data_IF_815097046183
#
_entry.id   IF_815097046183
#
_cell.length_a   1.000
_cell.length_b   1.000
_cell.length_c   1.000
_cell.angle_alpha   90.00
_cell.angle_beta   90.00
_cell.angle_gamma   90.00
#
_symmetry.space_group_name_H-M   'P 1'
#
loop_
_entity.id
_entity.type
_entity.pdbx_description
1 polymer ?
#
# COMPACT_ATOMS: atom_id res chain seq x y z
N UNK A 1 9.84 -1.95 32.12
CA UNK A 1 9.13 -3.41 31.47
C UNK A 1 7.83 -3.63 31.68
N UNK A 2 7.02 -3.54 32.39
CA UNK A 2 6.21 -4.60 33.03
C UNK A 2 4.37 -3.62 32.49
N UNK A 3 4.84 -2.04 31.66
CA UNK A 3 3.62 -1.43 31.33
C UNK A 3 3.84 -1.46 29.89
N UNK A 4 4.62 -1.77 29.07
CA UNK A 4 5.06 -2.00 27.59
C UNK A 4 3.72 -2.76 26.99
N UNK A 5 4.01 -4.11 27.82
CA UNK A 5 3.01 -5.01 27.24
C UNK A 5 1.13 -4.87 26.70
N UNK A 6 0.44 -4.09 27.86
CA UNK A 6 -0.64 -3.55 27.16
C UNK A 6 -1.06 -3.09 25.89
N UNK A 7 -0.44 -2.66 25.65
CA UNK A 7 -0.73 -1.63 24.06
C UNK A 7 -0.95 -2.54 22.93
N UNK A 8 0.26 -3.32 23.07
CA UNK A 8 0.33 -4.09 21.37
C UNK A 8 -0.78 -5.20 21.83
N UNK A 9 -1.42 -5.85 22.81
CA UNK A 9 -2.19 -6.61 22.81
C UNK A 9 -3.84 -5.96 22.43
N UNK A 10 -3.92 -4.83 22.73
CA UNK A 10 -5.63 -4.29 22.68
C UNK A 10 -5.88 -4.41 21.28
N UNK A 11 -5.48 -3.87 20.35
CA UNK A 11 -5.68 -4.30 18.56
C UNK A 11 -5.46 -5.20 17.91
N UNK A 12 -4.25 -6.47 18.78
CA UNK A 12 -4.21 -7.81 18.32
C UNK A 12 -5.42 -8.50 19.19
N UNK A 13 -6.04 -8.36 19.88
CA UNK A 13 -6.16 -8.92 21.28
C UNK A 13 -7.90 -8.76 20.49
N UNK A 14 -8.82 -7.60 19.92
CA UNK A 14 -9.56 -7.63 19.38
C UNK A 14 -9.58 -8.36 18.04
N UNK A 15 -8.74 -8.54 16.94
CA UNK A 15 -8.95 -9.26 16.22
C UNK A 15 -8.42 -11.03 16.40
N UNK A 16 -7.53 -11.35 17.20
CA UNK A 16 -7.27 -12.53 17.85
C UNK A 16 -9.04 -13.35 18.68
N UNK A 17 -10.00 -12.95 19.50
CA UNK A 17 -10.71 -13.20 20.17
C UNK A 17 -11.44 -13.36 19.22
N UNK A 18 -11.20 -13.00 17.68
CA UNK A 18 -12.47 -13.62 16.65
C UNK A 18 -11.91 -14.90 16.35
N UNK A 19 -10.86 -15.26 16.74
CA UNK A 19 -10.10 -16.71 15.76
C UNK A 19 -10.02 -17.62 16.86
N UNK A 20 -10.19 -17.64 17.47
CA UNK A 20 -10.20 -18.46 19.15
C UNK A 20 -11.21 -19.36 19.80
N UNK A 21 -12.56 -19.33 19.37
CA UNK A 21 -13.54 -19.48 20.39
C UNK A 21 -14.60 -20.36 19.18
N UNK A 22 -14.23 -21.49 18.20
CA UNK A 22 -15.05 -22.55 17.59
C UNK A 22 -14.15 -24.09 17.74
N UNK A 23 -13.96 -24.13 19.33
CA UNK A 23 -14.00 -26.00 18.85
C UNK A 23 -15.27 -26.63 19.60
N UNK A 24 -16.28 -26.65 18.37
CA UNK A 24 -17.28 -27.39 18.90
C UNK A 24 -18.46 -27.70 17.86
N UNK A 25 -18.03 -27.55 16.74
CA UNK A 25 -18.62 -28.41 15.61
C UNK A 25 -19.79 -29.87 16.30
N UNK A 26 -20.54 -29.54 16.62
CA UNK A 26 -21.77 -30.54 17.37
C UNK A 26 -22.78 -30.41 15.72
N UNK A 27 -22.33 -31.63 14.89
CA UNK A 27 -23.38 -31.77 14.04
C UNK A 27 -24.72 -32.08 14.22
N UNK A 28 -25.28 -30.93 14.40
CA UNK A 28 -26.83 -31.07 14.42
C UNK A 28 -27.54 -31.21 13.24
N UNK A 29 -27.74 -32.92 13.11
CA UNK A 29 -29.02 -33.07 12.00
C UNK A 29 -29.91 -32.55 12.63
N UNK A 30 -30.77 -31.32 12.52
CA UNK A 30 -32.08 -30.71 12.18
C UNK A 30 -32.32 -30.27 11.13
N UNK A 31 -33.78 -31.00 10.68
CA UNK A 31 -34.27 -30.22 9.25
C UNK A 31 -34.27 -28.26 9.63
N UNK A 32 -32.80 -28.06 8.88
CA UNK A 32 -32.72 -26.75 9.23
C UNK A 32 -32.92 -25.88 8.54
N UNK A 33 -33.90 -24.70 8.84
CA UNK A 33 -34.45 -23.52 8.47
C UNK A 33 -33.11 -22.29 8.40
N UNK A 34 -32.01 -22.85 8.11
CA UNK A 34 -31.01 -21.85 8.29
C UNK A 34 -31.10 -20.74 7.16
N UNK A 35 -31.92 -20.75 6.02
CA UNK A 35 -31.37 -20.15 4.96
C UNK A 35 -33.20 -20.17 4.40
N UNK A 36 -33.26 -18.45 4.46
CA UNK A 36 -34.65 -18.17 4.64
C UNK A 36 -34.78 -16.44 3.71
N UNK A 37 -35.99 -16.32 3.17
CA UNK A 37 -36.56 -15.30 2.40
C UNK A 37 -36.54 -14.22 3.26
N UNK A 38 -36.86 -12.70 3.22
CA UNK A 38 -37.35 -12.08 3.83
C UNK A 38 -38.80 -12.10 3.92
N UNK A 39 -39.62 -13.02 3.76
CA UNK A 39 -41.33 -13.12 3.69
C UNK A 39 -41.39 -14.35 4.64
N UNK A 40 -39.91 -15.26 5.12
CA UNK A 40 -40.21 -16.22 6.27
C UNK A 40 -39.94 -17.66 5.48
N UNK A 41 -39.69 -17.60 4.32
CA UNK A 41 -39.89 -19.18 3.21
C UNK A 41 -38.71 -19.40 3.60
N UNK A 42 -38.41 -20.86 3.79
CA UNK A 42 -37.16 -21.77 4.28
C UNK A 42 -36.72 -22.20 2.84
N UNK A 43 -35.54 -22.30 2.83
CA UNK A 43 -34.88 -23.18 1.73
C UNK A 43 -33.63 -24.26 2.32
N UNK A 44 -33.43 -25.21 1.18
CA UNK A 44 -32.62 -26.49 1.81
C UNK A 44 -31.05 -25.97 1.53
N UNK A 45 -31.22 -25.18 0.29
CA UNK A 45 -29.68 -24.79 -0.23
C UNK A 45 -29.53 -23.09 -0.20
N UNK A 46 -28.31 -22.90 -0.28
CA UNK A 46 -28.17 -21.20 -1.29
C UNK A 46 -28.77 -21.30 -2.32
N UNK A 47 -28.46 -21.93 -3.30
CA UNK A 47 -28.49 -21.75 -4.29
C UNK A 47 -30.05 -22.23 -4.90
N UNK A 48 -30.83 -22.76 -4.23
CA UNK A 48 -32.17 -23.13 -3.78
C UNK A 48 -32.62 -21.62 -3.98
N UNK A 49 -32.40 -20.91 -2.58
CA UNK A 49 -33.00 -19.96 -2.37
C UNK A 49 -32.97 -18.78 -3.33
N UNK A 50 -31.59 -18.65 -3.79
CA UNK A 50 -31.19 -17.94 -4.88
C UNK A 50 -32.32 -18.23 -6.42
N UNK A 51 -32.73 -19.66 -6.75
CA UNK A 51 -33.68 -19.64 -7.78
C UNK A 51 -34.98 -19.30 -7.94
N UNK A 52 -34.98 -19.29 -6.43
CA UNK A 52 -36.76 -19.21 -6.24
C UNK A 52 -37.23 -18.31 -5.39
N UNK A 53 -36.41 -17.14 -5.11
CA UNK A 53 -36.73 -15.44 -4.25
C UNK A 53 -36.91 -14.68 -5.87
N UNK A 54 -38.02 -13.68 -5.61
CA UNK A 54 -37.66 -12.78 -6.56
C UNK A 54 -36.63 -11.67 -6.73
N UNK A 55 -36.54 -11.17 -7.71
CA UNK A 55 -35.57 -10.07 -8.06
C UNK A 55 -35.90 -8.74 -6.89
N UNK A 56 -34.37 -8.35 -6.48
CA UNK A 56 -34.44 -7.89 -5.25
C UNK A 56 -34.97 -8.05 -3.82
N UNK A 57 -35.08 -9.43 -4.00
CA UNK A 57 -35.17 -10.07 -2.48
C UNK A 57 -33.68 -9.87 -1.39
N UNK A 58 -34.09 -10.59 -0.28
CA UNK A 58 -33.30 -10.82 0.74
C UNK A 58 -33.12 -11.92 1.12
N UNK A 59 -32.21 -12.91 1.13
CA UNK A 59 -32.29 -13.93 1.11
C UNK A 59 -30.82 -13.64 2.58
N UNK A 60 -31.20 -14.66 3.42
CA UNK A 60 -30.48 -14.74 5.09
C UNK A 60 -29.87 -15.81 5.02
N UNK A 61 -29.28 -16.21 5.52
CA UNK A 61 -27.88 -17.51 5.55
C UNK A 61 -27.42 -17.57 7.32
N UNK A 62 -28.10 -18.53 7.70
CA UNK A 62 -27.58 -18.72 9.55
C UNK A 62 -26.40 -19.35 9.54
N UNK A 63 -25.88 -19.40 11.01
CA UNK A 63 -24.83 -20.43 10.82
C UNK A 63 -24.43 -22.08 11.15
N UNK A 64 -23.70 -21.92 9.56
CA UNK A 64 -23.51 -23.35 9.12
C UNK A 64 -22.34 -23.73 8.52
N UNK A 65 -21.95 -25.11 7.89
CA UNK A 65 -20.89 -25.14 6.76
C UNK A 65 -22.09 -25.86 5.42
N UNK A 66 -21.69 -24.73 4.59
CA UNK A 66 -21.97 -25.14 2.98
C UNK A 66 -21.15 -25.33 2.25
N UNK A 67 -21.04 -26.88 1.35
CA UNK A 67 -20.53 -26.88 0.48
C UNK A 67 -21.03 -26.65 -0.72
N UNK A 68 -21.49 -25.61 -1.18
CA UNK A 68 -21.95 -24.81 -2.28
C UNK A 68 -21.13 -24.18 -3.19
N UNK A 69 -21.54 -24.28 -4.44
CA UNK A 69 -20.90 -23.12 -5.42
C UNK A 69 -22.21 -22.33 -5.99
N UNK A 70 -21.92 -21.14 -5.72
CA UNK A 70 -23.26 -20.23 -5.83
C UNK A 70 -22.99 -19.21 -7.08
N UNK A 71 -24.01 -19.08 -7.77
CA UNK A 71 -24.01 -18.74 -8.72
C UNK A 71 -25.21 -16.83 -8.53
N UNK A 72 -24.77 -15.82 -8.80
CA UNK A 72 -25.58 -14.99 -8.82
C UNK A 72 -25.83 -13.90 -10.13
N UNK A 73 -26.94 -14.24 -10.36
CA UNK A 73 -27.02 -13.66 -11.96
C UNK A 73 -29.09 -12.58 -12.10
N UNK A 74 -29.11 -12.53 -10.86
CA UNK A 74 -30.10 -11.66 -10.93
C UNK A 74 -30.39 -10.85 -9.58
N UNK A 75 -30.70 -9.17 -9.29
CA UNK A 75 -30.39 -8.38 -8.49
C UNK A 75 -30.84 -9.43 -6.71
N UNK A 76 -30.08 -9.15 -6.10
CA UNK A 76 -30.69 -10.00 -4.75
C UNK A 76 -29.18 -9.62 -3.26
N UNK A 77 -30.05 -9.52 -2.73
CA UNK A 77 -29.04 -9.70 -1.11
C UNK A 77 -29.03 -10.60 -0.86
N UNK A 78 -27.55 -11.42 -0.35
CA UNK A 78 -26.90 -12.75 0.34
C UNK A 78 -26.09 -12.17 1.71
N UNK A 79 -27.21 -12.67 2.58
CA UNK A 79 -26.35 -12.25 3.90
C UNK A 79 -26.56 -12.94 5.23
N UNK A 80 -25.07 -13.13 5.09
CA UNK A 80 -24.53 -14.28 6.36
C UNK A 80 -24.58 -13.85 7.66
N UNK A 81 -25.43 -14.33 8.88
CA UNK A 81 -25.95 -14.23 9.81
C UNK A 81 -24.96 -14.90 10.83
N UNK A 82 -24.23 -14.47 11.35
CA UNK A 82 -23.04 -15.11 12.35
C UNK A 82 -21.44 -15.96 11.64
N UNK A 83 -21.49 -15.59 10.10
CA UNK A 83 -20.56 -15.80 9.88
C UNK A 83 -20.43 -17.70 9.50
N UNK A 84 -21.87 -17.58 8.90
CA UNK A 84 -21.99 -18.91 7.87
C UNK A 84 -20.74 -19.51 7.09
N UNK A 85 -20.08 -20.89 7.23
CA UNK A 85 -19.02 -20.89 6.20
C UNK A 85 -19.28 -21.52 4.71
N UNK A 86 -18.72 -20.74 4.05
CA UNK A 86 -18.96 -21.68 2.68
C UNK A 86 -17.82 -22.39 2.13
N UNK A 87 -17.58 -23.20 2.15
CA UNK A 87 -16.12 -24.38 1.64
C UNK A 87 -16.13 -24.57 0.59
N UNK A 88 -15.21 -24.37 -0.75
CA UNK A 88 -14.67 -24.98 -1.50
C UNK A 88 -14.07 -26.29 -1.75
N UNK A 89 -13.91 -26.72 -0.58
CA UNK A 89 -13.09 -28.17 -0.40
C UNK A 89 -11.79 -27.71 -1.42
N UNK A 90 -11.32 -26.83 -1.92
CA UNK A 90 -10.27 -26.60 -2.78
C UNK A 90 -10.39 -26.80 -4.42
N UNK A 91 -11.84 -26.45 -4.60
CA UNK A 91 -12.02 -26.52 -6.18
C UNK A 91 -12.95 -25.51 -6.23
N UNK A 92 -12.44 -24.84 -7.50
CA UNK A 92 -13.36 -23.97 -8.40
C UNK A 92 -13.64 -22.65 -7.30
N UNK A 93 -14.60 -21.65 -8.03
CA UNK A 93 -15.25 -20.57 -7.42
C UNK A 93 -16.24 -20.27 -6.73
N UNK A 94 -16.29 -19.88 -5.69
CA UNK A 94 -17.28 -20.29 -4.30
C UNK A 94 -18.33 -19.53 -4.91
N UNK A 95 -18.10 -17.72 -5.09
CA UNK A 95 -19.51 -17.52 -5.29
C UNK A 95 -19.30 -16.61 -6.67
N UNK A 96 -19.95 -16.70 -8.15
CA UNK A 96 -19.86 -16.10 -9.06
C UNK A 96 -20.63 -14.98 -9.31
N UNK A 97 -20.67 -13.80 -9.18
CA UNK A 97 -21.68 -12.86 -9.57
C UNK A 97 -21.30 -12.75 -11.05
N UNK A 98 -22.63 -12.97 -11.89
CA UNK A 98 -21.92 -12.47 -13.27
C UNK A 98 -23.64 -11.94 -14.19
N UNK A 99 -23.19 -11.24 -14.94
CA UNK A 99 -24.20 -10.54 -16.01
C UNK A 99 -25.46 -9.95 -15.28
N UNK A 100 -25.07 -9.20 -14.15
CA UNK A 100 -26.13 -8.91 -13.64
C UNK A 100 -26.22 -7.57 -12.56
N UNK A 101 -26.81 -6.90 -11.51
CA UNK A 101 -26.98 -5.76 -11.14
C UNK A 101 -27.32 -5.91 -9.62
N UNK A 102 -26.67 -4.70 -9.09
CA UNK A 102 -27.62 -4.10 -7.40
C UNK A 102 -27.52 -5.75 -6.75
N UNK A 103 -26.39 -6.24 -6.54
CA UNK A 103 -25.98 -7.40 -5.43
C UNK A 103 -25.50 -7.18 -4.27
N UNK A 104 -25.74 -7.38 -3.22
CA UNK A 104 -25.27 -7.29 -2.00
C UNK A 104 -24.46 -8.78 -1.55
N UNK A 105 -23.61 -8.93 -0.76
CA UNK A 105 -23.11 -10.05 -0.41
C UNK A 105 -21.99 -9.58 0.87
N UNK A 106 -22.86 -10.20 1.74
CA UNK A 106 -22.23 -9.04 3.34
C UNK A 106 -22.37 -10.69 4.43
N UNK A 107 -21.49 -10.73 5.24
CA UNK A 107 -21.31 -11.42 6.48
C UNK A 107 -21.00 -13.11 6.50
N UNK A 108 -20.47 -13.76 5.55
CA UNK A 108 -19.91 -14.40 5.03
C UNK A 108 -18.34 -14.90 5.50
N UNK A 109 -18.31 -16.20 6.06
CA UNK A 109 -16.71 -16.39 5.83
C UNK A 109 -16.49 -17.12 4.44
N UNK A 110 -15.62 -17.16 3.41
CA UNK A 110 -15.52 -18.04 2.41
C UNK A 110 -14.06 -18.39 2.34
N UNK A 111 -13.79 -19.54 2.23
CA UNK A 111 -12.43 -20.88 2.52
C UNK A 111 -12.19 -21.48 1.02
N UNK A 112 -11.42 -21.89 0.78
CA UNK A 112 -10.73 -22.90 0.69
C UNK A 112 -11.08 -23.27 -1.20
N UNK A 113 -11.51 -21.93 -1.69
CA UNK A 113 -11.50 -21.53 -3.08
C UNK A 113 -10.40 -23.31 -4.31
N UNK A 114 -10.92 -23.29 -5.09
CA UNK A 114 -9.81 -24.12 -6.14
C UNK A 114 -8.60 -23.06 -6.56
N UNK A 115 -7.47 -23.75 -7.27
CA UNK A 115 -5.93 -23.23 -7.06
C UNK A 115 -5.69 -23.19 -8.71
N UNK A 116 -6.56 -22.93 -9.32
CA UNK A 116 -6.30 -23.85 -10.66
C UNK A 116 -6.06 -21.56 -11.46
N UNK A 117 -5.01 -21.98 -11.50
CA UNK A 117 -4.63 -19.92 -12.90
C UNK A 117 -5.38 -20.26 -13.74
N UNK A 118 -5.56 -21.42 -14.38
CA UNK A 118 -6.59 -21.55 -15.75
C UNK A 118 -7.92 -20.89 -15.86
N UNK A 119 -8.69 -21.15 -14.60
CA UNK A 119 -10.31 -20.99 -14.16
C UNK A 119 -10.22 -19.42 -13.56
N UNK A 120 -8.69 -19.15 -13.09
CA UNK A 120 -8.16 -17.81 -12.24
C UNK A 120 -9.58 -17.97 -10.81
N UNK A 121 -9.34 -19.61 -9.94
CA UNK A 121 -10.61 -19.44 -9.24
C UNK A 121 -10.30 -18.76 -7.68
N UNK A 122 -11.59 -18.20 -7.18
CA UNK A 122 -11.60 -17.03 -6.62
C UNK A 122 -12.21 -17.48 -5.00
N UNK A 123 -12.29 -16.57 -4.12
CA UNK A 123 -13.43 -16.86 -2.96
C UNK A 123 -14.91 -16.25 -3.26
N UNK A 124 -14.45 -15.19 -4.27
CA UNK A 124 -15.18 -14.25 -5.01
C UNK A 124 -15.12 -13.94 -6.38
N UNK A 125 -15.87 -14.12 -6.87
CA UNK A 125 -15.62 -13.86 -8.54
C UNK A 125 -17.16 -12.78 -8.70
N UNK A 126 -16.54 -11.67 -9.54
CA UNK A 126 -17.76 -10.80 -10.22
C UNK A 126 -17.10 -10.12 -11.83
N UNK A 127 -18.31 -10.61 -12.58
CA UNK A 127 -17.62 -10.59 -14.00
C UNK A 127 -18.99 -9.93 -14.83
N UNK A 128 -19.15 -9.04 -15.45
CA UNK A 128 -20.01 -8.30 -16.53
C UNK A 128 -21.16 -7.42 -15.45
N UNK A 129 -20.57 -7.01 -14.73
CA UNK A 129 -21.44 -7.02 -13.81
C UNK A 129 -21.73 -5.48 -13.04
N UNK A 130 -22.54 -4.82 -12.48
CA UNK A 130 -22.81 -3.38 -11.57
C UNK A 130 -23.22 -3.25 -10.84
N UNK A 131 -23.12 -2.18 -10.00
CA UNK A 131 -23.69 -1.96 -8.54
C UNK A 131 -23.51 -2.92 -7.63
N UNK A 132 -22.11 -3.50 -7.13
CA UNK A 132 -22.39 -5.05 -6.57
C UNK A 132 -21.55 -4.36 -5.03
N UNK A 133 -21.65 -5.04 -4.14
CA UNK A 133 -21.32 -4.22 -2.70
C UNK A 133 -20.89 -6.04 -2.22
N UNK A 134 -19.71 -5.76 -1.79
CA UNK A 134 -19.34 -7.02 -0.87
C UNK A 134 -18.66 -6.61 0.26
N UNK A 135 -19.13 -6.70 1.87
CA UNK A 135 -19.13 -6.03 2.83
C UNK A 135 -19.35 -6.90 3.85
N UNK A 136 -18.13 -6.64 4.63
CA UNK A 136 -17.87 -7.60 6.08
C UNK A 136 -17.62 -9.31 5.82
N UNK A 137 -16.80 -9.58 4.84
CA UNK A 137 -17.02 -11.00 5.14
C UNK A 137 -15.44 -11.24 5.45
N UNK A 138 -15.19 -12.69 5.67
CA UNK A 138 -14.05 -13.12 5.84
C UNK A 138 -13.90 -14.34 4.64
N UNK A 139 -12.70 -13.99 3.73
CA UNK A 139 -12.10 -14.36 3.03
C UNK A 139 -10.46 -15.14 3.68
N UNK A 140 -10.78 -16.37 3.66
CA UNK A 140 -9.44 -17.67 4.15
C UNK A 140 -9.31 -18.43 3.21
N UNK A 141 -7.71 -18.95 3.11
CA UNK A 141 -7.21 -19.73 2.09
C UNK A 141 -7.72 -19.90 0.56
N UNK A 142 -8.18 -18.31 0.06
CA UNK A 142 -8.37 -18.36 -1.49
C UNK A 142 -7.43 -18.05 -2.14
N UNK A 143 -7.31 -18.94 -3.47
CA UNK A 143 -6.62 -18.48 -4.60
C UNK A 143 -6.22 -16.68 -4.97
N UNK A 144 -7.26 -16.36 -5.71
CA UNK A 144 -7.36 -15.27 -5.39
C UNK A 144 -8.69 -14.94 -4.40
N UNK A 145 -9.19 -13.82 -3.68
CA UNK A 145 -9.79 -13.53 -2.63
C UNK A 145 -10.91 -13.12 -3.57
N UNK A 146 -10.75 -12.00 -4.19
CA UNK A 146 -11.66 -11.09 -4.80
C UNK A 146 -11.30 -10.81 -6.29
N UNK A 147 -12.01 -11.21 -7.28
CA UNK A 147 -11.66 -11.17 -8.55
C UNK A 147 -12.80 -10.27 -9.46
N UNK A 148 -12.56 -8.90 -9.94
CA UNK A 148 -13.31 -8.52 -10.62
C UNK A 148 -12.99 -8.20 -11.82
N UNK A 149 -13.52 -8.36 -13.04
CA UNK A 149 -13.66 -8.18 -14.28
C UNK A 149 -14.58 -7.28 -14.83
N UNK A 150 -14.57 -6.60 -16.01
CA UNK A 150 -15.40 -5.85 -16.60
C UNK A 150 -16.65 -5.31 -15.89
N UNK A 151 -16.35 -4.93 -15.07
CA UNK A 151 -17.25 -4.16 -14.19
C UNK A 151 -17.38 -3.12 -13.14
N UNK A 152 -18.48 -2.16 -13.15
CA UNK A 152 -18.59 -1.14 -12.81
C UNK A 152 -19.24 -0.35 -11.89
N UNK A 153 -18.78 0.27 -10.68
CA UNK A 153 -19.41 0.66 -9.51
C UNK A 153 -19.61 -0.54 -8.68
N UNK A 154 -18.33 -0.92 -8.14
CA UNK A 154 -18.18 -1.78 -7.01
C UNK A 154 -17.75 -1.06 -5.81
N UNK A 155 -18.21 -1.99 -4.60
CA UNK A 155 -17.79 -1.14 -3.33
C UNK A 155 -17.54 -2.58 -2.80
N UNK A 156 -15.94 -3.05 -2.46
CA UNK A 156 -15.23 -3.77 -1.36
C UNK A 156 -14.99 -3.26 -0.35
N UNK A 157 -15.79 -3.90 0.68
CA UNK A 157 -15.29 -2.85 2.12
C UNK A 157 -15.58 -3.47 3.38
N UNK A 158 -14.46 -3.52 3.99
CA UNK A 158 -14.35 -3.77 5.26
C UNK A 158 -14.64 -5.14 5.38
N UNK A 159 -14.09 -6.27 4.33
CA UNK A 159 -13.83 -7.39 4.51
C UNK A 159 -12.07 -7.80 5.05
N UNK A 160 -11.87 -8.95 5.35
CA UNK A 160 -10.92 -9.86 5.24
C UNK A 160 -10.34 -10.37 5.12
N UNK A 161 -9.33 -10.49 4.32
CA UNK A 161 -8.72 -11.27 3.05
C UNK A 161 -6.86 -11.67 3.59
N UNK A 162 -7.44 -12.86 3.75
CA UNK A 162 -6.03 -13.77 4.30
C UNK A 162 -5.50 -14.80 2.91
N UNK A 163 -4.55 -14.50 2.46
CA UNK A 163 -3.81 -15.26 1.45
C UNK A 163 -3.22 -16.17 2.28
N UNK A 164 -2.21 -17.52 1.19
CA UNK A 164 -2.37 -18.68 1.29
C UNK A 164 -0.88 -18.33 2.24
N UNK A 165 -0.77 -18.20 3.11
CA UNK A 165 0.92 -18.36 4.42
C UNK A 165 1.49 -18.92 3.57
N UNK A 166 1.38 -20.32 3.67
CA UNK A 166 2.06 -21.53 3.35
C UNK A 166 2.85 -21.40 2.39
N UNK A 167 2.51 -20.71 1.51
CA UNK A 167 2.98 -20.19 -0.40
C UNK A 167 4.08 -18.97 0.07
N UNK A 168 5.10 -19.65 -0.59
CA UNK A 168 6.52 -19.03 -1.49
C UNK A 168 5.41 -17.52 -1.95
N UNK A 169 6.40 -16.24 -1.35
CA UNK A 169 5.54 -15.26 -1.98
C UNK A 169 5.25 -14.97 -3.40
N UNK A 170 5.88 -15.55 -4.20
CA UNK A 170 6.12 -15.70 -6.09
C UNK A 170 4.50 -16.54 -6.03
N UNK A 171 4.25 -17.17 -5.40
CA UNK A 171 2.93 -18.47 -6.13
C UNK A 171 1.84 -17.87 -5.11
N UNK A 172 2.24 -17.06 -4.06
CA UNK A 172 0.65 -16.82 -3.37
C UNK A 172 -0.39 -16.07 -4.79
N UNK A 173 -1.39 -15.63 -4.40
CA UNK A 173 -2.47 -14.66 -4.95
C UNK A 173 -2.92 -13.41 -4.49
N UNK A 174 -3.45 -12.99 -5.21
CA UNK A 174 -3.56 -11.43 -4.90
C UNK A 174 -5.16 -11.46 -4.24
N UNK A 175 -4.85 -10.78 -3.18
CA UNK A 175 -6.03 -10.49 -2.48
C UNK A 175 -7.33 -10.16 -3.23
N UNK A 176 -7.37 -8.30 -3.93
CA UNK A 176 -8.29 -8.75 -4.97
C UNK A 176 -7.52 -8.28 -6.11
N UNK A 177 -7.76 -8.61 -7.58
CA UNK A 177 -7.57 -8.27 -8.54
C UNK A 177 -8.51 -7.93 -9.62
N UNK A 178 -8.50 -6.81 -10.05
CA UNK A 178 -9.51 -6.13 -10.90
C UNK A 178 -8.90 -5.68 -12.46
N UNK A 179 -10.13 -5.54 -13.30
CA UNK A 179 -9.33 -5.69 -14.95
C UNK A 179 -10.67 -5.51 -15.42
N UNK A 180 -10.19 -4.01 -15.92
CA UNK A 180 -11.30 -3.86 -17.08
C UNK A 180 -12.61 -2.98 -16.48
N UNK A 181 -12.27 -2.56 -15.13
CA UNK A 181 -13.22 -2.19 -14.51
C UNK A 181 -13.22 -0.61 -14.08
N UNK A 182 -14.39 -0.32 -14.09
CA UNK A 182 -14.52 1.59 -13.80
C UNK A 182 -15.51 1.85 -12.16
N UNK A 183 -15.10 2.61 -11.72
CA UNK A 183 -15.56 3.07 -9.95
C UNK A 183 -15.56 2.18 -9.27
N UNK A 184 -14.31 1.37 -9.01
CA UNK A 184 -14.34 0.55 -7.93
C UNK A 184 -13.72 1.10 -6.41
N UNK A 185 -14.21 0.78 -5.37
CA UNK A 185 -14.10 1.50 -4.35
C UNK A 185 -13.53 0.29 -3.48
N UNK A 186 -12.42 0.15 -2.84
CA UNK A 186 -11.81 -0.35 -1.96
C UNK A 186 -11.47 0.50 -0.89
N UNK A 187 -12.46 0.06 0.54
CA UNK A 187 -12.31 0.81 1.60
C UNK A 187 -12.32 -0.05 3.04
N UNK A 188 -11.63 0.51 3.95
CA UNK A 188 -11.07 -0.28 5.08
C UNK A 188 -11.43 -1.81 5.35
N UNK A 189 -10.79 -2.47 4.69
CA UNK A 189 -10.10 -4.17 4.48
C UNK A 189 -8.84 -4.11 5.16
N UNK A 190 -8.79 -5.67 5.43
CA UNK A 190 -7.22 -5.94 6.00
C UNK A 190 -7.01 -6.95 4.93
N UNK A 191 -5.52 -6.57 4.63
CA UNK A 191 -5.10 -7.97 4.00
C UNK A 191 -3.92 -8.31 4.64
N UNK A 192 -3.87 -9.61 4.83
CA UNK A 192 -2.39 -10.50 5.49
C UNK A 192 -2.13 -11.37 4.45
N UNK A 193 -0.59 -11.72 4.26
CA UNK A 193 -0.08 -12.79 3.62
C UNK A 193 -0.69 -13.25 2.21
N UNK A 194 -1.14 -12.00 1.65
CA UNK A 194 -1.41 -12.21 -0.17
C UNK A 194 0.05 -11.66 -0.87
N UNK A 195 -0.73 -12.24 -2.40
CA UNK A 195 1.05 -11.67 -3.51
C UNK A 195 0.67 -9.77 -3.09
N UNK A 196 -0.18 -9.65 -3.67
CA UNK A 196 -0.56 -8.15 -3.67
C UNK A 196 -1.33 -8.18 -3.73
N UNK A 197 -2.18 -6.74 -2.41
CA UNK A 197 -3.07 -6.63 -1.44
C UNK A 197 -4.39 -6.51 -3.09
N UNK A 198 -4.05 -5.40 -3.60
CA UNK A 198 -4.63 -5.09 -4.48
C UNK A 198 -4.20 -4.75 -5.98
N UNK A 199 -4.36 -5.58 -6.84
CA UNK A 199 -3.57 -5.56 -8.38
C UNK A 199 -4.53 -5.44 -9.64
N UNK A 200 -4.52 -3.44 -10.28
CA UNK A 200 -5.08 -3.44 -10.95
C UNK A 200 -4.60 -3.09 -12.39
N UNK A 201 -5.39 -4.05 -13.11
CA UNK A 201 -4.68 -3.90 -14.74
C UNK A 201 -6.29 -3.15 -15.63
N UNK A 202 -5.66 -1.94 -16.17
CA UNK A 202 -6.73 -1.62 -16.84
C UNK A 202 -7.77 -1.07 -16.09
N UNK A 203 -8.02 -0.71 -15.48
CA UNK A 203 -8.62 0.25 -14.54
C UNK A 203 -8.99 1.20 -13.99
N UNK A 204 -10.01 1.98 -14.31
CA UNK A 204 -10.53 3.44 -14.30
C UNK A 204 -11.32 4.25 -12.71
N UNK A 205 -10.70 5.11 -12.50
CA UNK A 205 -11.67 5.97 -11.39
C UNK A 205 -12.29 5.20 -9.91
N UNK A 206 -10.92 4.81 -9.68
CA UNK A 206 -10.53 3.99 -8.47
C UNK A 206 -10.39 4.77 -7.10
N UNK A 207 -11.09 4.07 -5.91
CA UNK A 207 -10.44 4.90 -4.58
C UNK A 207 -10.35 3.62 -3.76
N UNK A 208 -8.87 3.82 -3.39
CA UNK A 208 -8.41 2.44 -2.04
C UNK A 208 -8.10 3.49 -0.76
N UNK A 209 -8.77 3.00 0.09
CA UNK A 209 -9.29 4.56 1.73
C UNK A 209 -9.13 3.55 2.94
N UNK A 210 -8.11 3.98 3.66
CA UNK A 210 -8.89 3.28 5.26
C UNK A 210 -8.37 1.78 5.10
N UNK A 211 -7.48 1.40 4.35
CA UNK A 211 -7.21 -0.19 4.17
C UNK A 211 -5.97 -0.34 5.11
N UNK A 212 -5.37 -1.65 5.51
CA UNK A 212 -4.63 -2.16 6.50
C UNK A 212 -4.16 -3.75 5.75
N UNK A 213 -2.90 -3.00 4.92
CA UNK A 213 -1.78 -3.89 4.36
C UNK A 213 -0.96 -4.47 5.19
N UNK A 214 -0.84 -6.00 5.40
CA UNK A 214 0.49 -6.35 6.05
C UNK A 214 0.96 -7.47 5.67
N UNK A 215 2.35 -7.78 5.44
CA UNK A 215 3.21 -8.76 4.86
C UNK A 215 2.86 -9.55 3.10
N UNK A 216 3.12 -9.26 2.31
CA UNK A 216 3.31 -9.51 0.80
C UNK A 216 4.15 -9.15 -0.25
N UNK A 217 3.73 -8.71 -1.07
CA UNK A 217 4.97 -8.10 -2.49
C UNK A 217 4.49 -6.94 -2.41
N UNK A 218 3.61 -6.83 -3.32
CA UNK A 218 2.86 -5.38 -3.68
C UNK A 218 1.42 -4.82 -2.79
N UNK A 219 1.61 -3.83 -1.68
CA UNK A 219 0.29 -3.68 -1.22
C UNK A 219 -0.61 -2.74 -2.04
N UNK A 220 -0.50 -1.90 -2.91
CA UNK A 220 -1.32 -1.55 -3.89
C UNK A 220 -0.36 -1.57 -5.12
N UNK A 221 -0.79 -2.51 -6.30
CA UNK A 221 -0.04 -2.47 -7.43
C UNK A 221 -1.32 -1.91 -8.41
N UNK A 222 -0.94 -0.96 -9.22
CA UNK A 222 -1.94 -0.59 -10.32
C UNK A 222 -0.31 -0.62 -11.86
N UNK A 223 -1.31 -1.09 -12.77
CA UNK A 223 -0.72 -1.16 -14.07
C UNK A 223 -1.78 -0.84 -14.98
N UNK A 224 -1.50 0.32 -16.26
CA UNK A 224 -2.10 0.81 -17.25
C UNK A 224 -3.35 1.34 -17.12
N UNK A 225 -3.39 2.00 -15.37
CA UNK A 225 -4.71 2.16 -14.68
C UNK A 225 -4.77 3.83 -14.52
N UNK A 226 -5.63 4.24 -14.60
CA UNK A 226 -6.01 5.75 -14.53
C UNK A 226 -7.05 6.56 -13.51
N UNK A 227 -6.62 7.55 -13.13
CA UNK A 227 -7.54 8.54 -11.82
C UNK A 227 -7.81 7.17 -10.96
N UNK A 228 -6.73 7.27 -10.15
CA UNK A 228 -6.91 7.14 -8.53
C UNK A 228 -6.67 7.76 -7.72
N UNK A 229 -7.68 7.77 -6.52
CA UNK A 229 -6.98 8.52 -5.19
C UNK A 229 -6.83 6.78 -4.09
N UNK A 230 -5.62 7.55 -3.33
CA UNK A 230 -4.91 6.50 -2.75
C UNK A 230 -4.93 7.01 -1.65
N UNK A 231 -5.66 7.03 -0.19
CA UNK A 231 -5.40 8.05 1.07
C UNK A 231 -5.74 7.19 2.42
N UNK A 232 -5.59 7.30 3.33
CA UNK A 232 -5.39 6.85 4.56
C UNK A 232 -5.10 5.36 4.85
N UNK A 233 -4.44 4.53 3.55
CA UNK A 233 -4.09 3.63 4.02
C UNK A 233 -2.72 3.11 4.91
N UNK A 234 -2.68 2.11 5.38
CA UNK A 234 -1.57 1.66 6.64
C UNK A 234 -0.75 0.24 5.66
N UNK A 235 0.45 0.43 5.11
CA UNK A 235 1.02 -0.36 4.75
C UNK A 235 2.36 -0.55 5.26
N UNK A 236 2.65 -2.26 5.25
CA UNK A 236 4.20 -2.57 6.50
C UNK A 236 4.43 -3.53 5.56
N UNK A 237 5.44 -4.23 5.85
CA UNK A 237 6.13 -5.22 5.50
C UNK A 237 6.15 -5.65 3.94
N UNK A 238 5.99 -5.26 2.84
CA UNK A 238 5.86 -5.14 1.78
C UNK A 238 7.23 -5.42 1.06
N UNK A 239 7.59 -6.13 0.00
CA UNK A 239 8.42 -5.70 -1.03
C UNK A 239 8.58 -4.10 -1.79
N UNK A 240 7.02 -3.99 -2.16
CA UNK A 240 6.80 -2.60 -2.41
C UNK A 240 5.50 -1.85 -1.77
N UNK A 241 5.57 -0.97 -0.59
CA UNK A 241 4.10 -0.28 -0.34
C UNK A 241 3.19 -0.22 -1.05
N UNK A 242 3.43 0.57 -2.29
CA UNK A 242 3.45 0.66 -3.14
C UNK A 242 3.54 0.93 -4.41
N UNK A 243 3.39 0.05 -5.83
CA UNK A 243 3.86 -0.23 -6.69
C UNK A 243 2.83 0.46 -7.97
N UNK A 244 2.97 1.75 -8.49
CA UNK A 244 2.04 2.79 -8.99
C UNK A 244 2.97 2.40 -10.72
N UNK A 245 2.44 1.72 -11.68
CA UNK A 245 3.77 1.53 -12.96
C UNK A 245 2.56 1.89 -13.94
N UNK A 246 3.30 2.34 -14.82
CA UNK A 246 2.43 2.72 -16.17
C UNK A 246 1.29 3.12 -16.11
N UNK A 247 0.67 4.25 -15.25
CA UNK A 247 -0.16 4.60 -15.01
C UNK A 247 -0.58 6.16 -14.48
N UNK A 248 -1.52 6.75 -14.71
CA UNK A 248 -1.91 8.29 -15.09
C UNK A 248 -2.96 8.68 -13.82
N UNK A 249 -2.81 10.16 -13.90
CA UNK A 249 -3.70 10.45 -12.88
C UNK A 249 -3.80 10.17 -11.14
N UNK A 250 -2.63 9.87 -10.53
CA UNK A 250 -2.44 9.69 -9.35
C UNK A 250 -1.95 10.07 -8.27
N UNK A 251 -2.90 10.72 -7.06
CA UNK A 251 -3.31 11.08 -6.03
C UNK A 251 -2.96 9.90 -4.66
N UNK A 252 -1.73 10.22 -4.12
CA UNK A 252 -1.49 9.14 -3.24
C UNK A 252 -1.38 10.32 -1.75
N UNK A 253 -2.60 10.19 -0.93
CA UNK A 253 -2.15 11.18 0.44
C UNK A 253 -2.65 10.78 1.62
N UNK A 254 -1.70 11.42 2.25
CA UNK A 254 -2.31 11.05 4.15
C UNK A 254 -2.22 9.37 4.37
N UNK A 255 -1.06 8.72 3.58
CA UNK A 255 -0.96 7.19 3.73
C UNK A 255 0.62 7.22 4.22
N UNK A 256 -0.20 6.05 5.62
CA UNK A 256 1.43 5.74 6.39
C UNK A 256 1.79 4.04 5.71
N UNK A 257 3.11 4.75 4.93
CA UNK A 257 4.33 3.69 4.17
C UNK A 257 5.32 2.87 4.92
N UNK A 258 5.64 2.34 5.69
CA UNK A 258 6.20 2.09 6.59
C UNK A 258 7.06 0.54 7.15
N UNK A 259 8.15 0.62 7.04
CA UNK A 259 9.28 -0.67 7.67
C UNK A 259 8.91 -1.42 6.66
N UNK A 260 8.73 -1.02 5.18
CA UNK A 260 8.62 -2.02 4.01
C UNK A 260 10.14 -2.34 3.55
N UNK A 261 10.77 -3.58 4.34
CA UNK A 261 12.29 -4.02 4.25
C UNK A 261 12.50 -5.92 3.18
N UNK A 262 11.46 -6.36 3.15
CA UNK A 262 11.46 -7.43 2.54
C UNK A 262 12.63 -7.94 1.63
N UNK A 263 13.24 -8.32 1.15
CA UNK A 263 14.34 -8.99 0.14
C UNK A 263 15.13 -8.23 -0.12
N UNK A 264 15.57 -6.83 0.37
CA UNK A 264 16.47 -5.84 0.37
C UNK A 264 16.65 -4.68 -0.15
N UNK A 265 15.01 -4.75 -1.41
CA UNK A 265 14.90 -3.94 -2.03
C UNK A 265 14.09 -2.99 -0.81
N UNK A 266 12.82 -3.45 -0.54
CA UNK A 266 11.91 -2.85 0.35
C UNK A 266 11.67 -1.27 0.16
N UNK A 267 10.73 -1.10 -0.94
CA UNK A 267 10.64 0.09 -1.67
C UNK A 267 8.91 0.92 -0.65
N UNK A 268 8.75 1.88 -0.70
CA UNK A 268 8.27 2.38 0.29
C UNK A 268 6.69 2.90 -1.20
N UNK A 269 6.94 3.29 -2.11
CA UNK A 269 6.32 3.79 -3.12
C UNK A 269 7.31 3.63 -4.24
N UNK A 270 7.14 2.61 -5.23
CA UNK A 270 7.64 2.00 -6.38
C UNK A 270 7.23 2.84 -7.43
N UNK A 271 7.82 3.64 -8.56
CA UNK A 271 6.82 4.27 -9.62
C UNK A 271 7.33 4.79 -10.65
N UNK A 272 7.26 3.84 -11.81
CA UNK A 272 7.81 3.88 -12.96
C UNK A 272 6.75 4.32 -13.95
N UNK A 273 7.21 4.85 -14.92
CA UNK A 273 6.53 5.31 -15.84
C UNK A 273 5.68 5.89 -16.06
N UNK A 274 5.07 6.76 -15.14
CA UNK A 274 3.63 7.19 -14.68
C UNK A 274 3.51 8.89 -14.58
N UNK A 275 2.03 9.24 -14.97
CA UNK A 275 2.09 10.50 -15.74
C UNK A 275 0.95 11.42 -14.10
N UNK A 276 0.84 12.63 -14.38
CA UNK A 276 0.13 12.77 -13.25
C UNK A 276 -0.15 12.67 -12.23
N UNK A 277 1.15 12.76 -11.76
CA UNK A 277 1.26 11.71 -10.06
C UNK A 277 1.29 13.18 -8.96
N UNK A 278 0.53 13.10 -8.25
CA UNK A 278 0.49 13.67 -6.69
C UNK A 278 1.07 13.04 -5.61
N UNK A 279 1.69 13.07 -4.96
CA UNK A 279 2.49 12.34 -3.34
C UNK A 279 2.52 13.47 -2.49
N UNK A 280 1.46 13.43 -1.39
CA UNK A 280 1.51 14.74 -0.27
C UNK A 280 0.64 14.35 0.91
N UNK A 281 1.26 14.91 2.20
CA UNK A 281 0.85 14.59 3.13
C UNK A 281 0.70 13.17 3.61
N UNK A 282 2.09 12.27 3.21
CA UNK A 282 2.06 10.79 2.97
C UNK A 282 3.48 11.12 4.21
N UNK A 283 3.28 9.51 4.91
CA UNK A 283 4.64 8.94 6.07
C UNK A 283 5.26 7.54 5.35
N UNK A 284 6.32 8.16 5.01
CA UNK A 284 7.26 7.31 4.17
C UNK A 284 8.56 7.22 4.81
N UNK A 285 8.19 6.06 5.94
CA UNK A 285 9.22 5.40 7.22
C UNK A 285 9.68 4.40 7.13
N UNK A 286 11.35 4.14 7.08
CA UNK A 286 11.92 2.98 7.80
C UNK A 286 12.00 2.33 6.33
N UNK A 287 11.78 2.39 5.18
CA UNK A 287 11.58 1.97 4.16
C UNK A 287 12.87 1.72 3.78
N UNK A 288 13.83 0.53 2.65
CA UNK A 288 15.02 0.26 2.24
C UNK A 288 14.66 1.55 1.20
N UNK A 289 14.02 1.89 0.00
CA UNK A 289 13.79 3.18 -0.10
C UNK A 289 12.43 4.15 -0.58
N UNK A 290 12.45 5.09 0.34
CA UNK A 290 11.18 5.59 0.56
C UNK A 290 10.53 6.03 -0.76
N UNK A 291 11.10 6.76 -1.54
CA UNK A 291 10.17 6.89 -2.69
C UNK A 291 11.45 6.65 -4.05
N UNK A 292 11.10 5.33 -4.83
CA UNK A 292 11.57 4.86 -6.07
C UNK A 292 10.82 5.00 -7.22
N UNK A 293 11.22 6.49 -8.42
CA UNK A 293 10.82 6.93 -8.63
C UNK A 293 12.23 6.56 -10.29
N UNK A 294 11.34 6.81 -11.48
CA UNK A 294 11.53 6.58 -12.23
C UNK A 294 10.81 6.44 -13.71
N UNK A 295 11.47 7.70 -14.77
CA UNK A 295 11.07 7.92 -15.50
C UNK A 295 9.75 8.64 -15.23
N UNK A 296 9.40 9.24 -14.39
CA UNK A 296 8.41 10.15 -14.57
C UNK A 296 8.50 11.56 -14.48
N UNK A 297 7.55 12.50 -15.11
CA UNK A 297 6.50 11.86 -16.13
C UNK A 297 7.00 11.50 -17.32
N UNK A 298 6.01 10.16 -17.88
CA UNK A 298 6.49 9.64 -18.73
C UNK A 298 6.16 10.12 -20.26
N UNK A 299 4.86 10.63 -20.46
CA UNK A 299 4.95 11.74 -21.16
C UNK A 299 5.03 12.83 -21.13
N UNK A 300 5.59 13.94 -22.29
CA UNK A 300 6.54 15.33 -22.20
C UNK A 300 4.92 16.46 -21.92
N UNK A 301 5.70 16.83 -21.08
CA UNK A 301 4.54 18.16 -20.26
C UNK A 301 3.13 17.45 -19.62
N UNK A 302 3.61 16.65 -18.89
CA UNK A 302 2.89 16.19 -17.80
C UNK A 302 3.41 16.12 -16.71
N UNK A 303 2.72 16.02 -15.22
CA UNK A 303 3.22 16.74 -14.21
C UNK A 303 3.69 15.48 -13.46
N UNK A 304 4.87 15.98 -12.65
CA UNK A 304 4.77 15.27 -11.13
C UNK A 304 5.19 15.73 -9.97
N UNK A 305 4.62 15.79 -8.85
CA UNK A 305 4.40 16.95 -7.44
C UNK A 305 4.78 15.90 -6.14
N UNK A 306 5.64 16.13 -5.38
CA UNK A 306 6.14 15.43 -4.25
C UNK A 306 5.99 16.36 -3.12
N UNK A 307 5.03 16.87 -2.51
CA UNK A 307 5.11 17.78 -1.48
C UNK A 307 4.41 17.27 -0.05
N UNK A 308 4.98 17.89 1.14
CA UNK A 308 4.18 18.11 2.64
C UNK A 308 4.18 16.52 3.29
N UNK A 309 5.07 15.89 2.29
CA UNK A 309 5.61 13.86 3.21
C UNK A 309 6.50 14.50 4.38
N UNK A 310 6.41 13.62 5.07
CA UNK A 310 7.84 12.94 6.13
C UNK A 310 8.54 11.74 5.71
N UNK A 311 9.25 11.93 5.25
CA UNK A 311 10.26 10.78 4.29
C UNK A 311 11.46 10.95 5.48
N UNK A 312 11.22 9.80 6.40
CA UNK A 312 12.00 9.53 7.19
C UNK A 312 12.47 8.06 7.98
N UNK A 313 14.02 7.96 8.49
CA UNK A 313 14.43 6.47 8.54
C UNK A 313 14.64 5.72 7.23
N UNK A 314 14.86 5.53 6.71
CA UNK A 314 14.66 5.60 5.09
C UNK A 314 16.11 4.92 4.81
N UNK A 315 16.33 3.82 4.27
CA UNK A 315 17.86 3.99 4.10
C UNK A 315 18.19 4.97 2.72
N UNK A 316 17.65 5.22 2.06
CA UNK A 316 17.42 6.38 0.84
C UNK A 316 16.27 6.64 0.84
N UNK A 317 16.29 7.78 1.29
CA UNK A 317 14.60 8.42 0.93
C UNK A 317 13.95 8.85 -0.36
N UNK A 318 14.75 8.99 -1.02
CA UNK A 318 14.64 9.42 -2.81
C UNK A 318 15.57 8.96 -3.62
N UNK A 319 15.32 7.88 -4.35
CA UNK A 319 16.27 7.29 -5.32
C UNK A 319 15.42 7.61 -6.94
N UNK A 320 16.22 8.67 -7.79
CA UNK A 320 15.40 9.55 -8.39
C UNK A 320 16.29 9.29 -9.90
N UNK A 321 16.50 8.82 -11.61
CA UNK A 321 17.08 9.18 -12.37
C UNK A 321 16.62 10.47 -13.14
N UNK A 322 18.02 10.60 -13.96
CA UNK A 322 18.22 11.46 -14.95
C UNK A 322 16.26 12.58 -16.10
N UNK A 323 15.81 11.36 -16.31
CA UNK A 323 14.37 10.91 -16.93
C UNK A 323 13.84 11.45 -16.43
N UNK A 324 13.75 11.60 -15.35
CA UNK A 324 12.42 12.11 -14.48
C UNK A 324 12.40 13.82 -14.05
N UNK A 325 11.51 14.39 -14.21
CA UNK A 325 11.20 15.55 -13.78
C UNK A 325 10.08 16.00 -13.04
N UNK A 326 10.25 16.13 -11.57
CA UNK A 326 9.06 16.99 -10.87
C UNK A 326 9.21 18.04 -9.70
N UNK A 327 8.08 18.39 -8.96
CA UNK A 327 8.47 19.35 -8.10
C UNK A 327 8.22 18.97 -6.97
N UNK A 328 9.54 18.92 -6.26
CA UNK A 328 9.57 18.26 -4.93
C UNK A 328 9.73 19.37 -3.92
N UNK A 329 8.62 19.64 -2.74
CA UNK A 329 9.06 21.19 -1.92
C UNK A 329 8.18 20.54 -1.24
N UNK A 330 8.29 21.51 0.16
CA UNK A 330 7.96 21.59 1.42
C UNK A 330 7.60 20.05 2.27
N UNK A 331 8.50 18.60 2.20
CA UNK A 331 8.53 17.93 2.46
C UNK A 331 9.75 17.73 3.31
N UNK A 332 9.55 16.87 4.51
CA UNK A 332 10.47 16.99 6.06
C UNK A 332 11.22 15.58 5.48
N UNK A 333 13.08 15.49 5.23
CA UNK A 333 14.00 14.40 4.82
C UNK A 333 14.19 14.54 6.67
N UNK A 334 14.19 13.18 7.00
CA UNK A 334 14.84 13.64 8.63
C UNK A 334 15.27 11.89 8.64
N UNK A 335 16.50 11.98 9.22
CA UNK A 335 17.38 10.98 9.43
C UNK A 335 17.37 9.89 8.36
N UNK A 336 17.04 10.15 7.10
CA UNK A 336 17.48 8.88 6.31
C UNK A 336 19.35 8.45 5.62
N UNK A 337 19.70 7.25 5.92
CA UNK A 337 20.61 7.28 5.54
C UNK A 337 21.17 8.14 4.32
N UNK A 338 20.57 8.13 3.41
CA UNK A 338 20.45 8.66 2.21
C UNK A 338 19.60 9.62 1.59
N UNK A 339 19.50 10.60 2.32
CA UNK A 339 18.36 11.65 1.46
C UNK A 339 17.99 11.46 0.10
N UNK A 340 18.89 11.79 -1.06
CA UNK A 340 18.64 11.78 -2.06
C UNK A 340 19.69 10.62 -2.92
N UNK A 341 19.12 9.82 -3.66
CA UNK A 341 20.07 8.85 -4.95
C UNK A 341 19.98 9.08 -6.04
N UNK A 342 20.88 9.86 -6.81
CA UNK A 342 20.53 9.96 -8.23
C UNK A 342 21.22 9.01 -9.10
N UNK A 343 20.76 8.61 -9.62
CA UNK A 343 21.03 7.24 -10.75
C UNK A 343 21.31 7.72 -12.20
N UNK A 344 22.34 8.57 -12.27
CA UNK A 344 22.69 8.93 -13.40
C UNK A 344 23.71 9.88 -13.77
N UNK A 345 24.31 10.57 -15.30
CA UNK A 345 25.15 11.46 -14.68
C UNK A 345 25.20 12.97 -16.01
N UNK A 346 23.40 12.89 -16.32
CA UNK A 346 23.23 13.60 -16.73
C UNK A 346 22.57 14.86 -15.83
N UNK A 347 22.15 16.12 -16.09
CA UNK A 347 21.35 16.76 -15.57
C UNK A 347 19.61 16.63 -15.78
N UNK A 348 19.11 16.58 -14.11
CA UNK A 348 17.87 16.51 -14.30
C UNK A 348 17.06 17.52 -14.64
N UNK A 349 15.23 17.73 -14.87
CA UNK A 349 14.72 19.05 -14.90
C UNK A 349 13.81 19.06 -13.17
N UNK A 350 14.52 18.13 -12.54
CA UNK A 350 13.41 18.13 -11.20
C UNK A 350 14.04 19.39 -10.60
N UNK A 351 12.83 20.03 -9.77
CA UNK A 351 12.95 21.37 -8.79
C UNK A 351 12.70 20.83 -7.26
N UNK A 352 13.83 21.26 -6.74
CA UNK A 352 13.70 20.89 -5.18
C UNK A 352 13.00 21.77 -4.49
N UNK A 353 12.31 22.60 -4.66
CA UNK A 353 11.88 23.81 -4.35
C UNK A 353 10.43 24.37 -5.08
N UNK A 354 9.14 24.97 -4.87
CA UNK A 354 8.86 26.20 -5.37
C UNK A 354 9.36 27.58 -5.69
N UNK A 355 9.71 27.95 -6.30
CA UNK A 355 10.13 29.62 -6.62
C UNK A 355 9.00 30.38 -6.22
N UNK A 356 7.74 30.09 -6.69
CA UNK A 356 6.51 31.39 -6.45
C UNK A 356 6.42 31.20 -5.02
N UNK A 357 6.03 30.35 -4.21
CA UNK A 357 5.66 30.32 -2.94
C UNK A 357 7.28 30.31 -2.06
N UNK A 358 7.98 30.52 -3.13
CA UNK A 358 9.71 30.50 -1.86
C UNK A 358 9.79 30.05 -1.13
N UNK A 359 9.50 28.31 -1.59
CA UNK A 359 9.46 27.33 -0.64
C UNK A 359 9.61 25.56 -1.02
N UNK A 360 11.04 25.49 0.08
CA UNK A 360 12.14 24.36 -0.35
C UNK A 360 11.46 23.34 0.75
N UNK A 361 12.47 22.43 0.66
CA UNK A 361 11.93 21.09 1.75
C UNK A 361 13.10 21.42 3.43
N UNK A 362 12.84 20.76 4.52
CA UNK A 362 13.48 20.11 5.43
C UNK A 362 14.40 19.34 5.04
N UNK A 363 16.07 19.38 5.24
CA UNK A 363 17.16 18.39 5.76
C UNK A 363 17.68 18.10 6.63
N UNK A 364 17.25 16.78 7.47
CA UNK A 364 17.85 16.97 8.68
C UNK A 364 19.57 16.88 8.51
N UNK A 365 20.33 17.06 7.51
CA UNK A 365 21.74 16.75 7.23
C UNK A 365 22.25 18.43 7.15
N UNK A 366 21.19 19.25 7.04
CA UNK A 366 21.76 20.85 6.71
C UNK A 366 22.70 20.99 7.83
N UNK A 367 23.18 22.12 7.45
CA UNK A 367 24.51 22.47 8.49
C UNK A 367 24.38 24.06 7.99
N UNK A 368 23.01 25.03 8.27
CA UNK A 368 22.62 26.00 7.63
C UNK A 368 22.07 26.74 9.14
N UNK A 369 22.37 28.51 8.92
CA UNK A 369 21.84 29.53 9.98
C UNK A 369 20.82 29.56 9.61
N UNK A 370 19.67 30.32 10.17
CA UNK A 370 18.27 31.07 9.97
C UNK A 370 18.57 32.10 10.53
N UNK A 371 19.26 33.47 9.98
CA UNK A 371 20.50 34.54 10.40
C UNK A 371 19.15 35.88 10.16
N UNK A 372 18.34 35.74 9.74
CA UNK A 372 17.39 36.66 9.61
C UNK A 372 15.55 36.49 10.13
N UNK A 373 15.82 35.23 10.39
CA UNK A 373 14.46 34.34 11.57
C UNK A 373 13.24 33.84 10.48
N UNK A 374 13.30 33.98 9.06
CA UNK A 374 11.98 33.96 8.14
C UNK A 374 11.69 32.18 8.41
N UNK A 375 12.49 31.53 9.28
CA UNK A 375 12.28 30.30 9.06
C UNK A 375 12.79 29.66 8.05
N UNK A 376 13.70 29.67 6.82
CA UNK A 376 14.32 29.30 6.41
C UNK A 376 15.80 29.36 6.76
N UNK A 377 16.71 28.44 6.64
CA UNK A 377 18.14 28.26 6.17
C UNK A 377 18.84 29.34 4.63
N UNK A 378 19.80 30.36 5.26
CA UNK A 378 20.34 31.22 4.14
C UNK A 378 20.99 30.69 3.30
N UNK A 379 21.36 29.36 3.75
CA UNK A 379 22.30 28.84 2.57
C UNK A 379 21.39 27.69 1.91
N UNK A 380 21.51 27.45 0.43
CA UNK A 380 20.65 26.64 -0.69
C UNK A 380 21.12 25.23 0.06
N UNK A 381 20.58 24.24 -0.36
CA UNK A 381 20.67 22.88 0.25
C UNK A 381 21.04 22.35 -1.32
N UNK A 382 22.64 21.61 -1.54
CA UNK A 382 23.03 20.99 -2.44
C UNK A 382 22.72 19.48 -1.87
N UNK A 383 22.18 18.97 -2.33
CA UNK A 383 22.33 17.08 -2.26
C UNK A 383 22.74 16.27 -3.10
N UNK A 384 23.08 14.78 -3.10
CA UNK A 384 23.79 14.02 -3.64
C UNK A 384 25.14 14.28 -3.69
N UNK A 385 25.98 14.21 -2.59
CA UNK A 385 27.52 14.25 -2.66
C UNK A 385 28.49 14.03 -4.12
N UNK A 386 28.71 14.98 -4.15
CA UNK A 386 29.51 14.63 -5.60
C UNK A 386 30.74 13.82 -5.77
N UNK A 387 31.09 13.78 -4.54
CA UNK A 387 31.76 12.66 -4.02
C UNK A 387 31.64 11.51 -3.89
N UNK A 388 30.59 11.46 -2.76
CA UNK A 388 29.92 9.53 -2.83
C UNK A 388 29.14 9.52 -4.68
N UNK A 389 28.98 10.27 -5.38
CA UNK A 389 28.88 9.67 -6.74
C UNK A 389 30.20 9.43 -7.74
N UNK A 390 31.00 9.97 -7.39
CA UNK A 390 32.49 9.62 -8.05
C UNK A 390 32.96 8.27 -7.38
N UNK A 391 33.42 8.26 -5.89
CA UNK A 391 33.36 7.30 -5.48
C UNK A 391 32.51 5.87 -5.71
N UNK A 392 31.21 5.93 -6.40
CA UNK A 392 30.39 4.80 -6.32
C UNK A 392 31.06 4.11 -8.13
N UNK A 393 30.89 5.41 -9.07
CA UNK A 393 31.84 5.11 -9.96
C UNK A 393 33.11 4.35 -10.25
N UNK A 394 33.73 4.75 -8.93
CA UNK A 394 35.08 4.00 -8.61
C UNK A 394 35.21 3.34 -7.40
N UNK A 395 34.87 2.16 -7.83
CA UNK A 395 34.63 1.37 -6.86
C UNK A 395 35.62 0.92 -5.75
N UNK A 396 37.40 1.09 -6.59
CA UNK A 396 38.17 1.23 -5.72
C UNK A 396 38.42 2.43 -4.79
N UNK A 397 37.71 3.28 -5.12
CA UNK A 397 37.90 4.59 -3.86
C UNK A 397 36.77 3.90 -2.49
N UNK A 398 36.03 3.35 -2.73
CA UNK A 398 35.28 3.11 -2.08
C UNK A 398 35.43 2.58 -0.60
N UNK A 399 36.77 1.96 -0.34
CA UNK A 399 37.83 1.90 0.37
C UNK A 399 37.96 3.14 1.57
N UNK A 400 37.63 4.64 0.83
CA UNK A 400 38.06 5.80 1.60
C UNK A 400 36.64 6.33 2.01
N UNK A 401 35.59 5.36 1.98
CA UNK A 401 33.58 5.84 2.89
C UNK A 401 34.26 6.21 3.74
N UNK A 402 33.65 7.51 5.15
CA UNK A 402 33.74 7.52 6.03
C UNK A 402 35.20 7.60 6.68
N UNK A 403 35.93 7.95 5.48
CA UNK A 403 37.61 8.35 6.03
C UNK A 403 37.79 10.13 6.32
N UNK A 404 38.59 10.35 7.00
CA UNK A 404 38.90 11.82 7.19
C UNK A 404 38.90 12.96 6.08
N UNK A 405 39.34 11.86 4.51
CA UNK A 405 39.87 12.57 3.39
C UNK A 405 39.03 12.46 2.66
N UNK A 406 38.00 11.77 2.80
CA UNK A 406 35.93 11.56 2.39
C UNK A 406 35.49 12.85 3.13
N UNK A 407 35.67 13.01 4.31
CA UNK A 407 35.03 14.11 5.21
C UNK A 407 35.61 15.43 4.61
N UNK A 408 36.80 15.71 4.53
CA UNK A 408 37.58 16.95 3.95
C UNK A 408 36.85 17.37 2.83
N UNK A 409 37.30 16.04 1.76
CA UNK A 409 36.41 16.22 0.28
C UNK A 409 35.41 17.09 0.47
N UNK A 410 34.28 16.36 1.16
CA UNK A 410 33.11 16.86 1.45
C UNK A 410 32.98 18.21 1.66
N UNK A 411 33.40 18.35 2.86
CA UNK A 411 33.22 20.05 3.86
C UNK A 411 34.11 21.13 2.52
N UNK A 412 35.23 20.65 1.54
CA UNK A 412 35.55 21.63 0.88
C UNK A 412 34.57 21.78 -0.52
N UNK A 413 33.65 20.50 -1.41
CA UNK A 413 33.05 20.57 -1.92
C UNK A 413 32.14 21.50 -1.91
N UNK A 414 31.14 21.27 -0.16
CA UNK A 414 29.87 22.23 0.09
C UNK A 414 30.25 23.58 0.31
N UNK A 415 31.16 24.21 0.79
CA UNK A 415 32.11 25.73 0.85
C UNK A 415 32.53 26.32 -0.22
N UNK A 416 32.62 25.52 -1.38
CA UNK A 416 33.20 25.88 -2.92
C UNK A 416 32.21 25.97 -3.53
N UNK A 417 30.68 26.86 -3.56
CA UNK A 417 29.84 27.07 -3.94
C UNK A 417 30.27 27.45 -5.63
N UNK A 418 29.93 26.69 -6.51
CA UNK A 418 30.20 27.18 -8.15
C UNK A 418 29.13 26.77 -9.11
N UNK A 419 28.76 28.03 -9.58
CA UNK A 419 27.27 27.70 -10.51
C UNK A 419 27.52 26.99 -11.47
N UNK A 420 28.87 26.52 -12.21
CA UNK A 420 29.27 25.68 -12.94
C UNK A 420 29.03 23.95 -12.08
N UNK A 421 28.36 23.83 -10.96
CA UNK A 421 27.98 22.29 -10.72
C UNK A 421 26.94 22.63 -9.85
N UNK A 422 25.84 22.72 -10.91
CA UNK A 422 24.32 22.45 -10.18
C UNK A 422 24.17 21.30 -10.36
N UNK A 423 24.47 20.39 -8.82
CA UNK A 423 24.16 19.56 -8.34
C UNK A 423 23.03 19.11 -8.83
N UNK A 424 22.74 18.08 -8.61
CA UNK A 424 21.31 17.23 -9.55
C UNK A 424 20.60 17.50 -8.49
N UNK A 425 20.60 18.26 -7.52
CA UNK A 425 19.45 18.10 -6.03
C UNK A 425 20.13 19.82 -5.41
N UNK A 426 19.27 20.40 -6.36
CA UNK A 426 19.62 21.95 -5.49
C UNK A 426 17.92 22.62 -5.21
N UNK A 427 18.23 22.71 -3.74
CA UNK A 427 17.19 23.51 -3.03
C UNK A 427 17.34 24.82 -2.80
N UNK A 428 16.64 26.33 -2.91
CA UNK A 428 17.01 27.35 -2.97
C UNK A 428 16.17 28.16 -1.33
N UNK A 429 15.28 27.36 -1.02
CA UNK A 429 14.49 27.91 0.09
C UNK A 429 14.10 26.45 0.98
N UNK A 430 15.74 26.14 1.06
CA UNK A 430 15.24 24.96 2.60
C UNK A 430 14.89 25.40 4.09
N UNK A 431 14.24 24.48 4.31
CA UNK A 431 13.46 24.86 6.00
C UNK A 431 14.23 24.55 6.76
N UNK A 432 14.17 25.51 7.87
CA UNK A 432 15.36 25.38 9.26
C UNK A 432 14.63 24.25 10.26
N UNK A 433 13.50 23.78 10.24
CA UNK A 433 12.52 23.33 10.72
C UNK A 433 11.77 22.12 10.21
N UNK A 434 11.57 21.04 10.77
CA UNK A 434 10.56 20.24 10.10
C UNK A 434 9.38 20.61 10.36
N UNK A 435 8.35 20.70 9.01
CA UNK A 435 6.96 21.55 8.98
C UNK A 435 6.20 20.73 9.55
N UNK A 436 5.95 19.20 9.25
CA UNK A 436 4.97 18.16 8.42
C UNK A 436 5.21 17.14 9.87
N UNK A 437 5.90 16.67 10.64
CA UNK A 437 5.67 15.65 11.99
C UNK A 437 4.95 16.25 12.58
N UNK A 438 4.77 17.53 12.91
CA UNK A 438 3.45 17.95 13.60
C UNK A 438 2.30 17.90 13.04
N UNK A 439 2.06 18.68 11.75
CA UNK A 439 0.95 18.94 11.37
C UNK A 439 0.60 17.00 11.20
N UNK A 440 1.11 16.08 10.87
CA UNK A 440 0.55 15.28 10.49
C UNK A 440 0.43 13.60 11.56
N UNK A 441 0.77 14.52 13.14
CA UNK A 441 0.22 13.96 14.36
C UNK A 441 1.25 12.81 15.21
N UNK A 442 2.92 12.93 14.69
CA UNK A 442 3.72 12.19 15.20
C UNK A 442 4.17 12.19 16.52
N UNK A 443 3.67 12.78 17.48
CA UNK A 443 4.11 12.89 18.91
C UNK A 443 3.55 11.76 19.78
N UNK A 444 2.75 10.77 19.08
CA UNK A 444 2.42 9.45 20.17
C UNK A 444 3.36 8.30 19.29
N UNK A 445 3.89 8.21 18.06
CA UNK A 445 4.48 7.06 16.84
C UNK A 445 6.15 7.13 17.41
N UNK A 446 6.65 8.82 17.31
CA UNK A 446 7.99 9.11 17.69
C UNK A 446 8.74 8.03 18.53
N UNK A 447 7.93 7.73 19.68
CA UNK A 447 8.61 7.32 20.84
C UNK A 447 8.91 5.58 20.62
N UNK A 448 7.45 4.96 20.33
CA UNK A 448 7.28 3.83 19.44
C UNK A 448 8.46 3.33 18.59
N UNK A 449 8.52 4.24 17.29
CA UNK A 449 9.15 3.80 16.30
C UNK A 449 10.73 3.91 17.04
N UNK A 450 11.39 4.88 17.79
CA UNK A 450 12.66 4.95 18.22
C UNK A 450 12.90 3.52 19.09
N UNK A 451 11.63 3.11 20.06
CA UNK A 451 11.44 1.59 20.60
C UNK A 451 11.72 0.57 19.63
N UNK A 452 10.93 0.73 18.53
CA UNK A 452 11.19 -0.72 17.68
C UNK A 452 12.34 -0.45 16.94
N UNK A 453 12.69 0.18 16.28
CA UNK A 453 14.46 0.69 16.12
C UNK A 453 15.29 -0.10 16.74
N UNK A 454 15.34 0.47 17.94
CA UNK A 454 16.27 0.50 19.19
C UNK A 454 16.24 -1.14 19.56
N UNK A 455 14.98 -1.53 19.04
CA UNK A 455 14.65 -3.27 19.56
C UNK A 455 15.05 -4.03 18.41
N UNK A 456 15.21 -3.67 17.01
CA UNK A 456 15.71 -4.46 15.66
C UNK A 456 16.75 -4.14 15.71
N UNK A 457 17.25 -3.53 16.57
CA UNK A 457 18.93 -3.32 15.68
C UNK A 457 19.82 -4.71 16.95
N UNK A 458 19.70 -5.76 15.55
CA UNK A 458 20.39 -6.29 15.46
C UNK A 458 21.79 -6.51 15.78
N UNK A 459 22.42 -7.40 17.12
CA UNK A 459 24.01 -7.14 17.25
C UNK A 459 24.70 -7.85 16.16
N UNK A 460 25.59 -6.75 15.23
CA UNK A 460 26.75 -6.94 14.47
C UNK A 460 27.66 -7.85 15.80
N UNK A 461 27.31 -9.42 15.25
CA UNK A 461 27.89 -10.29 15.65
C UNK A 461 29.04 -10.27 14.44
N UNK A 462 30.14 -9.96 15.03
CA UNK A 462 31.36 -10.02 14.23
C UNK A 462 31.56 -11.93 14.40
N UNK A 463 31.93 -12.18 13.13
CA UNK A 463 32.24 -13.41 12.68
C UNK A 463 33.54 -13.13 12.38
N UNK A 464 34.92 -13.81 13.03
CA UNK A 464 35.97 -13.50 12.31
C UNK A 464 36.34 -15.13 11.35
#
# INVERSE_FOLDING_TARGET
>A
MAEIMKFRHIYLFFIFLFITSFTGLTQVYGSDNRIWDEYGFHYNSISEALENVPEYSTVYVGPGLYNEYIIVDKPVKLIGEGYPVIDGGLYGTLIIIKNTYNVVISGFKIVNSGRAYSTEDAGIRIEDSRNIVVYNNILDNNFFGILIKNSFNISIEKNVINGIEEYYLSDRQHGIYTWYSDRVRVVDNVFTNVKDGIYNDHNYNTLIEGNIFKSGRYGIHLMYSENYTIRYNNITDYVAGMALMYSKNITVKHNWVYFNRVGGIGEGLFIPESDDVLIEDNWIVGNVFGLNIRNIPYTPGRYAVIRYNVIAFNYIGISFDPDSSAYIYGNDFIENIQNVRYIGYRPTNTKWYNETLKLGNFWSDLTGYDVDEDGKADLPYTGADPIYQYFTTHKELSIFYYSPSYYLLNVMFKYSYSPRYEGVVLDLYPSNEPVNIGRLGLKIYYDNIIYSIISTSVPLGIYY
#
